data_IF_942695024500
#
_entry.id   IF_942695024500
#
_cell.length_a   1.000
_cell.length_b   1.000
_cell.length_c   1.000
_cell.angle_alpha   90.00
_cell.angle_beta   90.00
_cell.angle_gamma   90.00
#
_symmetry.space_group_name_H-M   'P 1'
#
loop_
_entity.id
_entity.type
_entity.pdbx_description
1 polymer ?
#
# COMPACT_ATOMS: atom_id res chain seq x y z
N UNK A 1 -14.06 -0.08 19.68
CA UNK A 1 -12.45 -0.26 20.32
C UNK A 1 -12.28 -0.81 18.34
N UNK A 2 -10.84 -0.27 18.35
CA UNK A 2 -10.56 -0.54 16.76
C UNK A 2 -9.16 -1.37 17.34
N UNK A 3 -9.50 -2.57 17.40
CA UNK A 3 -7.86 -3.21 17.20
C UNK A 3 -7.15 -3.43 16.88
N UNK A 4 -6.90 -2.92 15.24
CA UNK A 4 -6.03 -2.90 14.34
C UNK A 4 -5.00 -3.70 14.24
N UNK A 5 -5.43 -4.99 14.08
CA UNK A 5 -4.70 -6.34 13.88
C UNK A 5 -3.71 -6.02 13.18
N UNK A 6 -4.31 -5.99 11.49
CA UNK A 6 -3.67 -5.47 10.36
C UNK A 6 -3.00 -4.75 10.04
N UNK A 7 -3.66 -3.07 10.65
CA UNK A 7 -3.58 -2.41 10.90
C UNK A 7 -3.61 -1.14 11.74
N UNK A 8 -2.05 -1.41 12.13
CA UNK A 8 -1.27 -2.02 12.00
C UNK A 8 -0.42 -2.48 12.56
N UNK A 9 -1.05 -3.30 13.60
CA UNK A 9 -0.21 -4.22 14.82
C UNK A 9 0.60 -4.88 14.15
N UNK A 10 -0.04 -5.93 12.77
CA UNK A 10 1.15 -6.28 11.88
C UNK A 10 2.47 -5.63 11.15
N UNK A 11 2.55 -4.43 10.40
CA UNK A 11 3.31 -4.36 10.63
C UNK A 11 4.54 -3.76 11.85
N UNK A 12 3.83 -3.27 12.91
CA UNK A 12 4.48 -3.08 14.27
C UNK A 12 5.18 -4.69 14.96
N UNK A 13 4.37 -5.66 14.27
CA UNK A 13 4.88 -7.05 14.56
C UNK A 13 5.95 -7.03 14.24
N UNK A 14 5.74 -7.01 12.65
CA UNK A 14 6.75 -7.33 11.37
C UNK A 14 8.08 -6.23 11.99
N UNK A 15 8.29 -5.22 12.35
CA UNK A 15 8.98 -4.21 12.90
C UNK A 15 9.93 -5.00 13.85
N UNK A 16 9.17 -4.77 15.15
CA UNK A 16 9.97 -6.29 16.06
C UNK A 16 10.97 -7.47 16.06
N UNK A 17 10.23 -8.04 15.27
CA UNK A 17 11.15 -9.30 14.18
C UNK A 17 12.06 -8.82 13.76
N UNK A 18 12.02 -8.12 12.74
CA UNK A 18 13.16 -7.50 11.88
C UNK A 18 13.96 -7.10 12.69
N UNK A 19 13.68 -6.39 13.79
CA UNK A 19 14.78 -5.88 14.27
C UNK A 19 15.58 -6.81 15.56
N UNK A 20 14.94 -7.49 16.20
CA UNK A 20 15.55 -9.04 16.61
C UNK A 20 16.46 -9.69 16.06
N UNK A 21 15.88 -9.89 14.48
CA UNK A 21 16.54 -11.11 13.65
C UNK A 21 18.45 -9.83 13.26
N UNK A 22 17.75 -9.12 13.11
CA UNK A 22 18.74 -8.01 12.59
C UNK A 22 19.98 -7.66 13.74
N UNK A 23 19.50 -7.28 15.29
CA UNK A 23 20.49 -7.69 16.31
C UNK A 23 21.64 -8.53 16.22
N UNK A 24 20.86 -9.98 15.49
CA UNK A 24 22.32 -11.19 15.57
C UNK A 24 23.00 -11.27 14.78
N UNK A 25 22.81 -10.57 13.70
CA UNK A 25 23.71 -10.34 12.47
C UNK A 25 25.21 -9.64 12.84
N UNK A 26 26.18 -10.39 12.46
CA UNK A 26 27.53 -9.74 12.47
C UNK A 26 28.12 -9.16 11.32
N UNK A 27 29.02 -7.82 10.96
CA UNK A 27 29.44 -7.28 9.64
C UNK A 27 28.53 -6.15 8.96
N UNK A 28 27.40 -5.75 9.51
CA UNK A 28 26.71 -4.64 9.06
C UNK A 28 27.63 -3.91 8.23
N UNK A 29 27.08 -3.38 7.28
CA UNK A 29 27.95 -2.10 6.94
C UNK A 29 27.10 -0.93 6.66
N UNK A 30 25.54 -1.02 7.08
CA UNK A 30 24.78 -0.12 7.50
C UNK A 30 24.38 0.04 9.52
N UNK A 31 23.76 1.54 9.60
CA UNK A 31 22.87 1.37 10.91
C UNK A 31 21.27 1.07 10.34
N UNK A 32 20.50 0.83 11.21
CA UNK A 32 19.15 0.50 11.42
C UNK A 32 18.46 1.47 12.07
N UNK A 33 17.58 2.04 11.56
CA UNK A 33 16.58 2.91 13.05
C UNK A 33 15.70 2.46 12.44
N UNK A 34 14.72 1.50 13.57
CA UNK A 34 13.45 1.39 13.74
C UNK A 34 13.05 2.22 14.25
N UNK A 35 11.51 2.45 13.38
CA UNK A 35 10.45 3.53 14.48
C UNK A 35 9.24 2.95 13.92
N UNK A 36 8.26 3.17 15.25
CA UNK A 36 6.84 3.06 15.07
C UNK A 36 6.70 4.13 14.68
N UNK A 37 5.57 4.68 13.57
CA UNK A 37 4.85 6.57 13.94
C UNK A 37 3.72 6.40 14.59
N UNK A 38 3.28 7.88 15.11
CA UNK A 38 2.21 8.29 15.43
C UNK A 38 1.28 8.92 14.86
N UNK A 39 0.03 8.82 14.49
CA UNK A 39 -0.97 9.60 14.16
C UNK A 39 -0.67 9.58 12.37
N UNK A 40 -0.37 8.55 11.90
CA UNK A 40 -0.81 8.03 10.67
C UNK A 40 -1.98 8.25 9.79
N UNK A 41 -2.95 7.86 10.54
CA UNK A 41 -4.38 7.81 10.71
C UNK A 41 -5.30 8.93 10.32
N UNK A 42 -4.55 10.17 11.10
CA UNK A 42 -4.55 11.44 11.06
C UNK A 42 -3.65 12.33 9.71
N UNK A 43 -3.49 11.73 9.01
CA UNK A 43 -2.53 12.38 7.89
C UNK A 43 -1.35 12.02 8.15
N UNK A 44 -0.62 10.83 8.36
CA UNK A 44 1.07 11.06 8.48
C UNK A 44 1.38 11.88 9.50
N UNK A 45 1.12 12.31 10.78
CA UNK A 45 1.68 13.40 11.18
C UNK A 45 2.92 13.14 12.00
N UNK A 46 3.25 11.79 12.84
CA UNK A 46 4.73 11.53 13.22
C UNK A 46 5.81 11.49 12.41
N UNK A 47 5.51 10.65 10.40
CA UNK A 47 6.71 10.01 9.87
C UNK A 47 6.45 11.96 9.46
N UNK A 48 6.03 12.90 9.13
CA UNK A 48 6.34 14.04 9.03
C UNK A 48 6.80 15.06 9.88
N UNK A 49 6.57 14.73 11.42
CA UNK A 49 7.19 15.48 12.57
C UNK A 49 8.26 15.01 12.42
N UNK A 50 8.99 13.67 11.88
CA UNK A 50 10.01 13.20 12.40
C UNK A 50 11.27 13.74 10.84
N UNK A 51 10.66 13.53 9.99
CA UNK A 51 11.35 13.92 8.21
C UNK A 51 11.43 15.39 8.61
N UNK A 52 11.02 16.49 9.28
CA UNK A 52 11.26 17.63 9.55
C UNK A 52 12.19 18.13 10.23
N UNK A 53 12.11 17.00 11.85
CA UNK A 53 13.22 17.00 12.78
C UNK A 53 13.71 15.73 13.34
N UNK A 54 14.72 15.23 12.24
CA UNK A 54 15.01 13.99 12.23
C UNK A 54 16.54 14.05 13.85
N UNK A 55 16.10 13.28 13.69
CA UNK A 55 17.33 12.77 14.97
C UNK A 55 18.80 12.17 14.48
N UNK A 56 18.92 11.97 13.58
CA UNK A 56 19.41 11.88 12.14
C UNK A 56 19.63 12.56 10.97
N UNK A 57 21.20 12.51 10.72
CA UNK A 57 21.17 13.55 9.34
C UNK A 57 20.40 13.18 8.13
N UNK A 58 19.20 12.81 7.43
CA UNK A 58 18.39 12.36 6.79
C UNK A 58 19.63 12.28 5.79
N UNK A 59 20.53 13.16 5.20
CA UNK A 59 21.34 13.39 3.90
C UNK A 59 22.37 11.53 4.30
N UNK A 60 22.64 10.78 5.28
CA UNK A 60 23.00 9.77 5.41
C UNK A 60 22.02 8.60 5.45
N UNK A 61 20.87 8.40 5.49
CA UNK A 61 20.06 7.46 5.20
C UNK A 61 19.84 6.68 3.82
N UNK A 62 19.91 6.03 3.16
CA UNK A 62 19.89 5.23 2.20
C UNK A 62 18.78 5.03 1.73
N UNK A 63 17.87 4.32 2.03
CA UNK A 63 16.39 4.01 1.68
C UNK A 63 15.38 4.16 3.11
N UNK A 64 14.25 3.90 3.06
CA UNK A 64 13.65 3.43 4.22
C UNK A 64 12.20 2.20 3.30
N UNK A 65 12.10 1.68 4.34
CA UNK A 65 11.18 0.64 4.42
C UNK A 65 9.83 0.62 5.16
N UNK A 66 8.66 0.83 4.73
CA UNK A 66 7.05 0.83 5.17
C UNK A 66 6.70 -0.22 5.21
N UNK A 67 6.09 -0.61 6.35
CA UNK A 67 5.29 -2.21 6.65
C UNK A 67 3.86 -1.56 7.01
N UNK A 68 2.60 -1.86 6.00
CA UNK A 68 1.31 -1.52 6.76
C UNK A 68 0.59 -2.07 6.48
N UNK A 69 -0.14 -3.27 6.83
CA UNK A 69 -1.13 -4.24 6.93
C UNK A 69 -0.66 -5.15 5.94
N UNK A 70 0.47 -6.00 6.68
CA UNK A 70 1.41 -6.93 6.38
C UNK A 70 0.41 -8.71 6.44
N UNK A 71 -0.48 -8.56 7.44
CA UNK A 71 -1.36 -10.10 7.79
C UNK A 71 -2.03 -10.15 6.94
N UNK A 72 -2.83 -9.81 6.13
CA UNK A 72 -4.24 -10.25 5.23
C UNK A 72 -3.53 -11.10 3.94
N UNK A 73 -2.44 -11.42 3.73
CA UNK A 73 -1.92 -12.31 2.81
C UNK A 73 -2.82 -13.62 2.35
N UNK A 74 -3.50 -13.07 0.39
CA UNK A 74 -4.52 -13.93 0.45
C UNK A 74 -3.22 -15.23 -0.06
N UNK A 75 -4.04 -16.42 0.58
CA UNK A 75 -3.68 -17.78 0.51
C UNK A 75 -3.91 -18.10 -1.28
N UNK A 76 -4.81 -17.68 -1.63
CA UNK A 76 -4.78 -18.45 -3.71
C UNK A 76 -3.73 -17.30 -4.14
N UNK A 77 -3.69 -15.97 -3.95
CA UNK A 77 -3.11 -15.75 -4.95
C UNK A 77 -1.55 -15.13 -4.23
N UNK A 78 -1.36 -15.16 -3.31
CA UNK A 78 0.28 -14.99 -2.91
C UNK A 78 0.78 -13.14 -3.18
N UNK A 79 -0.15 -12.87 -3.02
CA UNK A 79 0.14 -11.17 -3.90
C UNK A 79 0.31 -10.02 -2.67
N UNK A 80 1.60 -9.44 -2.88
CA UNK A 80 2.15 -8.40 -2.58
C UNK A 80 2.21 -7.54 -3.00
N UNK A 81 2.15 -6.36 -2.32
CA UNK A 81 2.53 -4.92 -3.04
C UNK A 81 3.49 -4.30 -2.84
N UNK A 82 4.56 -4.03 -3.51
CA UNK A 82 5.83 -3.50 -3.44
C UNK A 82 5.85 -1.89 -4.16
N UNK A 83 5.38 -0.97 -2.96
CA UNK A 83 5.57 0.68 -3.67
C UNK A 83 6.70 0.89 -3.73
N UNK A 84 6.96 2.08 -4.09
CA UNK A 84 7.97 2.91 -3.78
C UNK A 84 8.80 2.09 -5.45
N UNK A 85 9.01 1.53 -6.33
CA UNK A 85 9.88 0.43 -6.91
C UNK A 85 10.40 1.24 -7.38
N UNK A 86 9.69 1.95 -8.17
CA UNK A 86 10.56 3.48 -9.00
C UNK A 86 11.59 4.33 -8.38
N UNK A 87 11.84 4.58 -7.14
CA UNK A 87 11.91 5.72 -6.36
C UNK A 87 13.43 5.41 -6.42
N UNK A 88 14.58 4.04 -6.14
CA UNK A 88 15.80 3.27 -7.10
C UNK A 88 15.64 2.92 -8.08
N UNK A 89 16.69 3.02 -8.84
CA UNK A 89 17.22 1.68 -10.19
C UNK A 89 18.32 1.29 -9.41
N UNK A 90 17.76 0.77 -8.30
CA UNK A 90 18.64 -0.39 -7.62
C UNK A 90 17.63 -1.19 -7.38
N UNK A 91 16.46 -0.72 -6.85
CA UNK A 91 15.57 -1.90 -6.67
C UNK A 91 15.11 -3.03 -7.98
N UNK A 92 15.26 -2.43 -9.06
CA UNK A 92 15.13 -3.35 -10.29
C UNK A 92 16.52 -4.77 -10.45
N UNK A 93 17.38 -3.91 -9.98
CA UNK A 93 18.65 -4.98 -9.57
C UNK A 93 18.56 -5.99 -8.57
N UNK A 94 18.05 -5.66 -7.54
CA UNK A 94 17.86 -6.55 -6.39
C UNK A 94 17.05 -7.76 -6.68
N UNK A 95 15.23 -7.07 -7.00
CA UNK A 95 14.48 -8.04 -7.16
C UNK A 95 13.96 -8.96 -8.32
N UNK A 96 15.38 -8.50 -9.21
CA UNK A 96 15.70 -9.40 -11.21
C UNK A 96 16.20 -10.37 -10.88
N UNK A 97 17.51 -9.99 -9.43
CA UNK A 97 18.32 -11.45 -9.35
C UNK A 97 18.11 -12.65 -9.59
N UNK A 98 19.02 -13.66 -9.66
CA UNK A 98 18.86 -14.96 -10.26
C UNK A 98 19.85 -15.19 -9.42
N UNK A 99 19.38 -16.85 -9.38
CA UNK A 99 20.12 -18.12 -9.05
C UNK A 99 20.10 -17.43 -6.87
N UNK A 100 21.75 -17.88 -6.54
CA UNK A 100 22.06 -17.92 -4.73
C UNK A 100 21.89 -16.13 -4.90
N UNK A 101 21.73 -15.77 -5.15
CA UNK A 101 21.26 -13.97 -5.26
C UNK A 101 19.47 -13.66 -5.12
N UNK A 102 18.79 -14.57 -5.36
CA UNK A 102 17.61 -14.33 -5.29
C UNK A 102 16.71 -14.08 -3.83
N UNK A 103 16.49 -13.11 -3.54
CA UNK A 103 15.72 -12.46 -2.49
C UNK A 103 14.50 -14.05 -2.37
N UNK A 104 13.91 -13.87 -0.72
CA UNK A 104 13.55 -15.21 0.09
C UNK A 104 12.04 -14.87 -0.48
N UNK A 105 11.72 -16.48 -0.49
CA UNK A 105 10.25 -16.87 -1.04
C UNK A 105 9.68 -16.09 -2.66
N UNK A 106 10.24 -17.26 -3.42
CA UNK A 106 9.83 -17.56 -4.93
C UNK A 106 8.15 -17.49 -5.04
N UNK A 107 7.14 -17.63 -3.89
CA UNK A 107 5.72 -18.37 -4.27
C UNK A 107 5.16 -17.28 -3.60
N UNK A 108 5.83 -15.57 -2.91
CA UNK A 108 5.16 -14.53 -3.44
C UNK A 108 4.84 -13.88 -4.59
N UNK A 109 3.53 -13.18 -5.37
CA UNK A 109 3.69 -12.89 -6.26
C UNK A 109 3.61 -11.26 -6.08
N UNK A 110 4.98 -10.83 -6.77
CA UNK A 110 4.80 -9.50 -6.59
C UNK A 110 4.07 -8.23 -7.53
N UNK A 111 3.59 -7.32 -6.69
CA UNK A 111 2.93 -6.44 -7.58
C UNK A 111 3.72 -5.25 -7.56
N UNK A 112 4.72 -4.60 -8.35
CA UNK A 112 5.65 -3.49 -8.06
C UNK A 112 4.67 -2.04 -8.69
N UNK A 113 4.24 -0.98 -7.30
CA UNK A 113 4.44 -0.26 -7.74
C UNK A 113 5.54 0.94 -8.02
N UNK A 114 5.75 2.19 -8.83
CA UNK A 114 6.49 2.64 -9.65
C UNK A 114 6.77 3.99 -8.24
N UNK A 115 5.28 4.24 -7.99
CA UNK A 115 4.78 5.59 -7.14
C UNK A 115 6.11 5.34 -5.91
N UNK A 116 6.44 6.56 -5.62
CA UNK A 116 7.19 7.49 -4.17
C UNK A 116 6.15 7.27 -3.22
N UNK A 117 4.88 7.82 -3.81
CA UNK A 117 3.80 8.13 -3.01
C UNK A 117 2.40 7.39 -3.06
N UNK A 118 2.14 7.32 -1.39
CA UNK A 118 0.59 6.53 -1.23
C UNK A 118 0.50 7.42 0.32
N UNK A 119 -0.83 6.17 0.62
CA UNK A 119 -1.65 6.58 1.88
C UNK A 119 -0.46 6.04 2.93
N UNK A 120 0.63 6.04 3.25
CA UNK A 120 0.63 5.47 4.46
C UNK A 120 2.11 6.41 4.52
N UNK A 121 2.97 6.55 5.43
CA UNK A 121 4.19 7.09 6.07
C UNK A 121 5.64 6.77 5.38
N UNK A 122 5.52 6.01 4.17
CA UNK A 122 6.97 6.27 3.50
C UNK A 122 6.92 7.15 2.12
N UNK A 123 5.45 7.97 2.09
CA UNK A 123 5.33 9.35 1.70
C UNK A 123 6.13 10.61 2.33
N UNK A 124 6.23 10.54 3.26
CA UNK A 124 6.88 11.58 4.09
C UNK A 124 8.65 11.61 3.83
N UNK A 125 9.31 10.40 3.39
CA UNK A 125 10.31 10.15 3.19
C UNK A 125 10.89 10.23 1.89
N UNK A 126 9.81 9.98 0.95
CA UNK A 126 10.11 10.18 -0.73
C UNK A 126 10.39 11.48 -0.77
N UNK A 127 9.28 12.26 -0.04
CA UNK A 127 9.52 13.85 -0.48
C UNK A 127 10.71 14.56 -0.20
N UNK A 128 11.62 13.77 0.60
CA UNK A 128 12.77 14.34 1.20
C UNK A 128 13.86 13.25 0.50
N UNK A 129 13.68 13.02 -1.09
CA UNK A 129 14.12 12.89 -1.49
C UNK A 129 15.05 11.51 -1.17
N UNK A 130 14.35 10.31 -0.22
CA UNK A 130 15.61 9.13 0.10
C UNK A 130 14.29 8.20 -0.33
N UNK A 131 14.96 6.93 -1.12
CA UNK A 131 14.18 5.82 -1.61
C UNK A 131 13.44 4.76 -1.13
N UNK A 132 11.98 4.62 -0.92
CA UNK A 132 11.48 4.15 -0.45
C UNK A 132 10.87 2.30 -1.12
N UNK A 133 10.31 1.69 -0.03
CA UNK A 133 9.67 0.82 0.12
C UNK A 133 8.66 0.64 0.65
N UNK A 134 7.24 0.23 -0.15
CA UNK A 134 6.22 0.33 0.95
C UNK A 134 5.60 -1.09 0.78
N UNK A 135 5.39 -1.93 1.78
CA UNK A 135 4.55 -3.54 1.42
C UNK A 135 3.65 -3.61 2.10
N UNK A 136 2.41 -3.98 1.34
CA UNK A 136 0.82 -3.93 1.52
C UNK A 136 0.55 -5.10 0.81
N UNK A 137 -0.33 -5.71 1.63
CA UNK A 137 -1.21 -6.74 1.21
C UNK A 137 -2.51 -6.70 0.62
N UNK A 138 -3.02 -5.48 0.71
CA UNK A 138 -4.00 -5.56 0.11
C UNK A 138 -5.08 -4.84 1.34
N UNK A 139 -6.18 -4.02 0.97
CA UNK A 139 -7.24 -4.03 1.75
C UNK A 139 -8.01 -5.25 2.17
N UNK A 140 -8.89 -5.22 3.04
CA UNK A 140 -10.04 -6.21 3.47
C UNK A 140 -11.10 -5.89 4.23
N UNK A 141 -12.13 -6.67 4.44
CA UNK A 141 -13.65 -6.14 4.47
C UNK A 141 -13.99 -5.94 6.08
N UNK A 142 -12.96 -6.01 6.88
CA UNK A 142 -12.62 -5.08 8.15
C UNK A 142 -11.64 -3.76 8.46
N UNK A 143 -11.21 -3.89 7.41
CA UNK A 143 -10.00 -2.50 7.28
C UNK A 143 -10.80 -0.93 7.94
N UNK A 144 -10.27 -0.36 9.15
CA UNK A 144 -11.18 0.52 9.80
C UNK A 144 -12.16 0.37 10.24
N UNK A 145 -12.36 -1.18 11.06
CA UNK A 145 -13.53 -1.61 11.39
C UNK A 145 -12.85 -2.67 13.14
N UNK A 146 -14.49 -2.20 14.03
CA UNK A 146 -13.63 -3.20 15.32
C UNK A 146 -13.21 -4.44 15.10
N UNK A 147 -13.60 -5.25 13.97
CA UNK A 147 -13.19 -6.67 13.43
C UNK A 147 -12.45 -6.81 13.20
N UNK A 148 -11.14 -5.96 12.61
CA UNK A 148 -10.09 -6.24 11.99
C UNK A 148 -9.27 -6.75 13.27
N UNK A 149 -9.16 -8.00 13.50
CA UNK A 149 -8.81 -8.63 15.02
C UNK A 149 -8.08 -10.04 14.75
N UNK A 150 -6.89 -10.03 15.74
CA UNK A 150 -6.20 -11.12 15.57
C UNK A 150 -5.99 -12.46 15.11
N UNK A 151 -6.88 -12.93 15.16
CA UNK A 151 -7.93 -14.04 14.37
C UNK A 151 -7.93 -14.40 12.94
N UNK A 152 -8.07 -12.61 12.77
CA UNK A 152 -8.24 -12.92 10.91
C UNK A 152 -6.47 -13.18 10.33
N UNK A 153 -5.34 -12.73 11.02
CA UNK A 153 -4.14 -12.33 10.54
C UNK A 153 -3.47 -14.16 9.88
N UNK A 154 -3.40 -14.11 8.75
CA UNK A 154 -2.63 -14.95 7.90
C UNK A 154 -0.99 -15.28 8.84
N UNK A 155 -0.74 -15.24 9.73
CA UNK A 155 0.82 -15.43 10.39
C UNK A 155 1.99 -16.29 9.55
N UNK A 156 1.31 -17.21 8.63
CA UNK A 156 2.12 -17.92 8.02
C UNK A 156 2.78 -16.82 6.73
N UNK A 157 1.86 -16.16 6.12
CA UNK A 157 1.99 -14.85 5.01
C UNK A 157 2.52 -13.82 5.64
N UNK A 158 2.65 -13.58 6.71
CA UNK A 158 3.23 -12.62 7.47
C UNK A 158 4.68 -12.97 7.23
N UNK A 159 5.16 -13.94 8.56
CA UNK A 159 6.58 -13.97 7.98
C UNK A 159 7.15 -14.46 6.61
N UNK A 160 6.34 -14.96 5.77
CA UNK A 160 7.19 -15.23 4.81
C UNK A 160 7.89 -13.39 3.86
N UNK A 161 6.40 -12.69 4.35
CA UNK A 161 6.70 -10.82 4.17
C UNK A 161 8.18 -10.36 4.65
N UNK A 162 8.11 -11.01 6.12
CA UNK A 162 9.06 -10.59 6.89
C UNK A 162 10.18 -11.35 6.66
N UNK A 163 10.41 -12.23 6.19
CA UNK A 163 11.36 -12.68 5.65
C UNK A 163 12.36 -12.09 4.44
N UNK A 164 11.23 -11.85 3.25
CA UNK A 164 11.86 -11.59 1.88
C UNK A 164 12.06 -9.87 2.49
N UNK A 165 11.60 -9.33 3.39
CA UNK A 165 11.88 -7.75 3.57
C UNK A 165 13.37 -7.99 4.18
N UNK A 166 13.91 -8.99 5.10
CA UNK A 166 15.35 -9.09 5.66
C UNK A 166 16.57 -9.44 4.45
N UNK A 167 15.60 -10.29 3.58
CA UNK A 167 16.70 -10.53 2.01
C UNK A 167 17.09 -9.20 1.18
N UNK A 168 15.74 -8.08 1.36
CA UNK A 168 16.13 -7.03 0.95
C UNK A 168 17.13 -6.22 1.73
N UNK A 169 16.88 -6.39 2.66
CA UNK A 169 17.82 -5.50 3.52
C UNK A 169 19.45 -6.37 3.98
N UNK A 170 19.42 -7.24 3.92
CA UNK A 170 20.87 -8.52 3.15
C UNK A 170 21.52 -7.92 2.13
N UNK A 171 20.76 -8.22 1.06
CA UNK A 171 20.99 -7.25 -0.43
C UNK A 171 21.33 -6.52 -0.49
N UNK A 172 21.06 -4.92 0.14
CA UNK A 172 21.11 -3.86 0.05
C UNK A 172 22.42 -3.64 1.08
N UNK A 173 22.88 -4.01 2.54
CA UNK A 173 23.72 -4.04 3.17
C UNK A 173 25.08 -4.83 2.55
N UNK A 174 24.73 -6.03 1.59
CA UNK A 174 26.15 -6.78 1.09
C UNK A 174 26.60 -5.18 -0.11
N UNK A 175 25.58 -5.00 -0.73
CA UNK A 175 26.31 -3.77 -1.54
C UNK A 175 26.98 -3.00 -0.98
N UNK A 176 26.63 -2.64 0.12
CA UNK A 176 27.84 -1.70 1.29
C UNK A 176 27.96 0.14 0.43
N UNK A 177 26.97 0.43 -0.54
CA UNK A 177 26.98 1.97 -0.76
C UNK A 177 25.53 2.43 -0.97
N UNK A 178 25.09 3.71 -0.45
CA UNK A 178 24.20 4.58 -0.60
C UNK A 178 23.18 4.28 -1.60
N UNK A 179 21.66 4.04 -1.66
CA UNK A 179 21.23 4.06 -2.90
C UNK A 179 21.27 5.36 -3.23
N UNK A 180 20.80 5.24 -4.76
CA UNK A 180 20.51 6.24 -5.61
C UNK A 180 19.28 6.93 -5.47
N UNK A 181 18.57 7.50 -5.36
CA UNK A 181 17.01 8.06 -5.89
C UNK A 181 16.95 8.78 -7.18
N UNK A 182 15.23 8.30 -7.55
CA UNK A 182 14.77 8.37 -8.34
C UNK A 182 13.58 9.14 -8.35
N UNK A 183 13.26 10.42 -8.87
CA UNK A 183 11.72 10.62 -8.30
C UNK A 183 10.76 10.45 -9.98
N UNK A 184 9.98 9.58 -8.85
CA UNK A 184 8.94 8.78 -9.69
C UNK A 184 8.17 9.85 -10.28
N UNK A 185 7.51 9.75 -11.89
CA UNK A 185 6.25 10.43 -11.77
C UNK A 185 5.09 10.57 -10.98
N UNK A 186 5.21 11.65 -10.22
CA UNK A 186 3.57 11.99 -9.37
C UNK A 186 2.31 11.99 -10.49
N UNK A 187 1.88 10.98 -10.11
CA UNK A 187 0.47 10.89 -10.76
C UNK A 187 -0.15 12.24 -9.59
N UNK A 188 -0.09 13.35 -10.38
CA UNK A 188 -0.61 14.80 -9.54
C UNK A 188 -1.38 14.66 -8.25
N UNK A 189 -1.49 14.27 -7.46
CA UNK A 189 -2.52 14.12 -6.35
C UNK A 189 -2.96 15.57 -5.89
N UNK A 190 -3.98 15.39 -6.67
CA UNK A 190 -5.01 16.78 -6.45
C UNK A 190 -5.40 16.40 -4.84
N UNK A 191 -4.67 16.96 -4.18
CA UNK A 191 -4.56 17.65 -2.79
C UNK A 191 -5.61 16.61 -1.80
N UNK A 192 -5.29 16.26 -1.05
CA UNK A 192 -5.61 15.67 0.15
C UNK A 192 -7.10 16.20 0.30
N UNK A 193 -7.90 15.24 -0.47
CA UNK A 193 -9.33 15.17 -0.42
C UNK A 193 -10.19 14.73 0.28
N UNK A 194 -10.62 14.99 1.92
CA UNK A 194 -11.03 14.71 2.75
C UNK A 194 -12.36 14.01 1.23
N UNK A 195 -12.96 13.06 1.00
CA UNK A 195 -13.82 12.45 0.38
C UNK A 195 -15.32 13.16 1.22
N UNK A 196 -16.20 13.96 0.77
CA UNK A 196 -17.33 13.86 1.87
C UNK A 196 -18.21 12.80 1.11
N UNK A 197 -18.05 11.60 0.42
CA UNK A 197 -18.83 10.28 -0.36
C UNK A 197 -18.41 9.12 -0.52
N UNK A 198 -18.85 8.16 -0.75
CA UNK A 198 -18.29 6.88 -0.98
C UNK A 198 -19.55 6.64 -1.90
N UNK A 199 -18.49 5.42 -2.50
CA UNK A 199 -19.47 4.54 -3.74
C UNK A 199 -20.12 3.07 -2.63
N UNK A 200 -19.37 2.81 -1.61
CA UNK A 200 -18.78 2.18 -0.64
C UNK A 200 -18.45 0.41 -1.15
N UNK A 201 -17.54 0.88 -2.09
CA UNK A 201 -16.89 -0.35 -2.44
C UNK A 201 -15.66 -0.40 -1.65
N UNK A 202 -15.01 -1.56 -1.46
CA UNK A 202 -13.64 -1.73 -1.36
C UNK A 202 -12.79 -1.98 -2.69
N UNK A 203 -11.97 -1.00 -3.08
CA UNK A 203 -10.96 -1.37 -4.65
C UNK A 203 -10.12 -2.54 -3.98
N UNK A 204 -10.06 -3.34 -5.20
CA UNK A 204 -8.89 -4.32 -5.08
C UNK A 204 -7.90 -3.83 -5.78
N UNK A 205 -6.39 -3.48 -4.72
CA UNK A 205 -5.56 -2.84 -5.27
C UNK A 205 -4.72 -3.57 -6.00
N UNK A 206 -4.68 -5.22 -6.03
CA UNK A 206 -3.87 -6.26 -6.16
C UNK A 206 -4.65 -6.51 -8.09
N UNK A 207 -5.39 -5.93 -8.55
CA UNK A 207 -6.24 -5.80 -9.88
C UNK A 207 -5.27 -5.07 -10.69
N UNK A 208 -4.53 -5.67 -11.72
CA UNK A 208 -3.76 -4.73 -12.74
C UNK A 208 -3.94 -4.62 -14.03
N UNK A 209 -5.53 -4.74 -14.31
CA UNK A 209 -6.24 -4.04 -15.26
C UNK A 209 -6.39 -2.52 -15.11
N UNK A 210 -7.05 -2.49 -16.36
CA UNK A 210 -7.81 -0.91 -16.01
C UNK A 210 -8.86 -0.25 -15.70
N UNK A 211 -9.09 0.67 -14.48
CA UNK A 211 -10.30 0.68 -13.97
C UNK A 211 -9.93 -0.15 -12.24
N UNK A 212 -11.17 0.32 -12.00
CA UNK A 212 -11.29 -0.37 -10.68
C UNK A 212 -11.74 -2.06 -10.29
N UNK A 213 -11.18 -2.78 -10.16
CA UNK A 213 -12.65 -3.91 -9.43
C UNK A 213 -12.23 -3.74 -8.06
N UNK A 214 -13.67 -4.42 -8.03
CA UNK A 214 -14.15 -4.19 -6.40
C UNK A 214 -14.21 -5.74 -6.42
N UNK A 215 -13.31 -5.47 -4.91
CA UNK A 215 -13.14 -6.60 -3.89
C UNK A 215 -13.93 -6.84 -2.77
N UNK A 216 -15.07 -5.76 -2.72
CA UNK A 216 -15.69 -5.74 -1.35
C UNK A 216 -17.42 -4.53 -2.21
N UNK A 217 -18.38 -4.66 -1.15
CA UNK A 217 -19.20 -3.91 -1.38
C UNK A 217 -20.12 -4.33 -0.05
N UNK A 218 -20.42 -2.80 0.49
CA UNK A 218 -20.71 -2.87 1.73
C UNK A 218 -22.09 -2.20 1.50
N UNK A 219 -22.76 -3.23 2.37
CA UNK A 219 -24.52 -2.93 2.84
C UNK A 219 -25.32 -2.02 3.05
N UNK A 220 -25.92 -1.42 2.32
CA UNK A 220 -26.95 -0.38 2.12
C UNK A 220 -26.51 1.17 1.87
N UNK A 221 -24.97 1.24 0.85
CA UNK A 221 -24.29 1.87 0.08
C UNK A 221 -24.76 2.00 -1.44
N UNK A 222 -23.91 3.16 -2.05
CA UNK A 222 -24.57 3.52 -3.28
C UNK A 222 -24.76 2.16 -4.36
N UNK A 223 -23.19 1.66 -4.38
CA UNK A 223 -22.92 0.47 -4.78
C UNK A 223 -23.71 -0.65 -5.10
N UNK A 224 -23.63 -0.86 -3.25
CA UNK A 224 -24.81 -2.27 -3.06
C UNK A 224 -26.27 -1.98 -3.46
N UNK A 225 -26.66 -0.71 -3.53
CA UNK A 225 -28.24 -0.31 -4.28
C UNK A 225 -28.06 -0.50 -5.53
N UNK A 226 -27.43 -0.09 -6.42
CA UNK A 226 -27.23 -0.63 -7.81
C UNK A 226 -26.97 -2.11 -8.22
N UNK A 227 -26.88 -2.86 -7.35
CA UNK A 227 -26.49 -4.15 -7.27
C UNK A 227 -25.33 -4.70 -7.79
N UNK A 228 -24.01 -3.49 -7.51
CA UNK A 228 -22.94 -3.97 -7.69
C UNK A 228 -22.10 -4.91 -7.19
N UNK A 229 -21.20 -6.34 -7.47
CA UNK A 229 -20.75 -7.05 -7.23
C UNK A 229 -19.34 -7.27 -7.02
N UNK A 230 -18.75 -8.02 -5.85
CA UNK A 230 -17.05 -8.33 -6.04
C UNK A 230 -16.54 -9.14 -7.58
N UNK A 231 -15.87 -8.42 -8.32
CA UNK A 231 -15.14 -8.61 -9.65
C UNK A 231 -15.40 -7.39 -10.42
N UNK A 232 -16.41 -6.78 -10.42
CA UNK A 232 -16.94 -5.85 -10.76
C UNK A 232 -15.70 -4.88 -11.07
N UNK A 233 -15.41 -4.74 -12.83
CA UNK A 233 -14.01 -3.30 -12.74
C UNK A 233 -15.05 -2.06 -12.96
N UNK A 234 -14.96 -0.55 -12.14
CA UNK A 234 -15.12 0.22 -12.86
C UNK A 234 -14.48 0.93 -13.68
N UNK A 235 -14.97 1.74 -14.75
CA UNK A 235 -14.23 2.02 -15.84
C UNK A 235 -14.67 4.18 -15.77
N UNK A 236 -15.71 4.18 -15.16
CA UNK A 236 -16.04 5.54 -15.33
C UNK A 236 -17.13 6.15 -14.28
N UNK A 237 -17.07 6.87 -13.87
CA UNK A 237 -18.03 7.98 -12.74
C UNK A 237 -17.77 9.02 -13.38
N UNK A 238 -19.57 9.41 -13.26
CA UNK A 238 -19.88 10.35 -14.27
C UNK A 238 -18.70 10.67 -15.65
N UNK A 239 -18.57 11.63 -15.89
CA UNK A 239 -17.34 12.40 -16.97
C UNK A 239 -15.87 11.98 -16.48
N UNK A 240 -15.63 11.38 -15.52
CA UNK A 240 -14.31 11.13 -14.98
C UNK A 240 -14.44 9.77 -15.48
N UNK A 241 -13.05 9.51 -16.33
CA UNK A 241 -12.58 8.37 -17.04
C UNK A 241 -11.80 7.51 -15.88
N UNK A 242 -12.50 5.94 -15.01
CA UNK A 242 -11.58 5.33 -14.12
C UNK A 242 -10.65 4.33 -15.24
N UNK A 243 -9.53 4.96 -14.49
CA UNK A 243 -8.12 3.76 -15.22
C UNK A 243 -7.48 3.26 -13.67
N UNK A 244 -7.28 3.73 -12.71
CA UNK A 244 -7.35 3.40 -11.36
C UNK A 244 -7.57 3.41 -10.15
N UNK A 245 -6.60 3.15 -8.91
CA UNK A 245 -7.55 3.60 -7.65
C UNK A 245 -8.06 5.03 -7.84
N UNK A 246 -6.84 5.76 -7.94
CA UNK A 246 -6.11 7.03 -8.05
C UNK A 246 -7.29 7.91 -8.96
N UNK A 247 -7.44 7.68 -9.68
CA UNK A 247 -8.41 8.50 -10.35
C UNK A 247 -10.15 8.17 -10.49
N UNK A 248 -10.30 6.97 -9.81
CA UNK A 248 -11.57 6.63 -9.52
C UNK A 248 -11.53 7.72 -7.65
N UNK A 249 -10.75 7.96 -6.86
CA UNK A 249 -10.63 8.81 -5.73
C UNK A 249 -10.75 10.08 -6.61
N UNK A 250 -10.22 10.88 -7.14
CA UNK A 250 -9.90 11.71 -7.90
C UNK A 250 -11.53 12.21 -8.47
N UNK A 251 -12.28 10.97 -8.71
CA UNK A 251 -13.70 11.02 -9.67
C UNK A 251 -14.75 11.34 -8.42
N UNK A 252 -14.58 11.15 -7.39
CA UNK A 252 -15.32 10.66 -5.61
C UNK A 252 -15.11 12.27 -5.43
N UNK A 253 -14.24 12.96 -5.47
CA UNK A 253 -13.71 14.05 -4.46
C UNK A 253 -14.73 15.51 -5.31
N UNK A 254 -15.19 15.39 -6.42
CA UNK A 254 -16.11 15.92 -7.09
C UNK A 254 -17.66 15.93 -6.82
N UNK A 255 -17.94 15.07 -6.09
CA UNK A 255 -19.02 14.82 -5.52
C UNK A 255 -19.59 15.18 -4.24
N UNK A 256 -20.83 15.94 -3.73
CA UNK A 256 -21.25 15.74 -2.45
C UNK A 256 -22.30 14.67 -1.84
N UNK A 257 -22.84 14.41 -0.64
CA UNK A 257 -24.04 13.80 -0.30
C UNK A 257 -25.47 14.46 -1.05
N UNK A 258 -26.24 13.84 -1.65
CA UNK A 258 -27.28 14.22 -2.65
C UNK A 258 -26.73 13.85 -4.29
N UNK A 259 -25.53 14.42 -4.38
CA UNK A 259 -25.35 13.99 -5.59
C UNK A 259 -25.71 13.21 -6.23
N UNK A 260 -26.16 13.23 -7.70
CA UNK A 260 -25.71 12.00 -8.65
C UNK A 260 -25.65 11.78 -9.79
N UNK A 261 -24.90 10.41 -9.93
CA UNK A 261 -23.75 10.89 -11.54
C UNK A 261 -24.04 8.98 -11.82
N UNK A 262 -23.40 8.53 -13.31
CA UNK A 262 -23.77 7.77 -13.58
C UNK A 262 -22.42 6.75 -13.35
N UNK A 263 -22.69 5.76 -12.88
CA UNK A 263 -21.48 4.71 -13.21
C UNK A 263 -20.95 4.00 -13.81
N UNK A 264 -20.63 3.49 -14.57
CA UNK A 264 -20.02 2.67 -15.50
C UNK A 264 -19.00 1.18 -14.95
N UNK A 265 -19.62 0.67 -15.25
CA UNK A 265 -18.70 -0.62 -14.73
C UNK A 265 -19.16 -2.31 -15.68
N UNK A 266 -17.69 -3.05 -15.89
CA UNK A 266 -18.15 -4.15 -16.35
C UNK A 266 -17.93 -5.48 -15.61
N UNK A 267 -19.19 -6.44 -16.02
CA UNK A 267 -19.09 -7.20 -15.27
C UNK A 267 -18.86 -8.70 -16.29
N UNK A 268 -18.16 -9.25 -15.98
CA UNK A 268 -17.47 -10.26 -17.38
C UNK A 268 -17.02 -9.76 -18.63
N UNK A 269 -18.10 -9.99 -19.30
CA UNK A 269 -17.98 -9.19 -20.96
C UNK A 269 -19.16 -7.96 -20.76
N UNK A 270 -19.85 -7.97 -19.66
CA UNK A 270 -20.83 -6.72 -20.38
C UNK A 270 -20.69 -5.57 -19.68
N UNK A 271 -20.68 -4.65 -20.14
CA UNK A 271 -20.37 -2.88 -20.10
C UNK A 271 -22.11 -2.29 -19.39
N UNK A 272 -21.76 -2.16 -17.87
CA UNK A 272 -23.01 -2.01 -17.10
C UNK A 272 -23.34 -0.20 -17.00
N UNK A 273 -24.22 0.30 -17.16
CA UNK A 273 -24.27 1.73 -16.24
C UNK A 273 -25.56 1.77 -15.76
N UNK A 274 -25.20 2.60 -14.38
CA UNK A 274 -25.79 2.40 -13.36
C UNK A 274 -26.39 4.18 -12.81
N UNK A 275 -27.24 4.76 -12.47
CA UNK A 275 -27.37 6.16 -11.36
C UNK A 275 -27.20 5.59 -10.27
N UNK A 276 -26.05 6.38 -9.33
CA UNK A 276 -25.97 6.27 -8.03
C UNK A 276 -26.26 7.64 -7.42
N UNK A 277 -26.28 7.40 -6.10
CA UNK A 277 -26.95 9.11 -5.39
C UNK A 277 -26.21 8.75 -4.40
N UNK A 278 -24.97 9.69 -3.66
CA UNK A 278 -24.02 9.87 -3.01
C UNK A 278 -24.92 9.94 -1.64
N UNK A 279 -24.34 9.65 -0.55
CA UNK A 279 -24.96 9.28 0.69
C UNK A 279 -24.23 9.93 2.19
#
# INVERSE_FOLDING_TARGET
IHNGADDNASGTAALLEIARTLKGLKNQQSNYLFIAFSGEELGLYGSKYFVEHPTVDLKTVSYMINMDMLGRLNDSSKTITVGGYGTSPVWGELYNATGKAKLYNTSLVYRYDSSGTGPSDHTSFYRKDIPVLFYFTGLHSDYHRPTDDYDKINYVGELHIVRHILSVIEATNKRGAKLAFSKTKEAQTATSARFSVTLGIMPDYTFSGAGVRVDGVTEGRPAHKIGMKVGDIITSLGSTQVNSVESYMQALSNYKKGDKTNVVYQRGKENLTATVEFQ
#
